data_IF_525829560792
#
_entry.id   IF_525829560792
#
_cell.length_a   1.000
_cell.length_b   1.000
_cell.length_c   1.000
_cell.angle_alpha   90.00
_cell.angle_beta   90.00
_cell.angle_gamma   90.00
#
_symmetry.space_group_name_H-M   'P 1'
#
loop_
_entity.id
_entity.type
_entity.pdbx_description
1 polymer ?
#
# COMPACT_ATOMS: atom_id res chain seq x y z
N UNK A 1 4.69 -27.03 9.03
CA UNK A 1 4.60 -26.35 8.12
C UNK A 1 4.83 -25.18 8.08
N UNK A 2 5.34 -24.04 7.35
CA UNK A 2 5.67 -23.10 7.13
C UNK A 2 4.98 -22.29 5.59
N UNK A 3 4.45 -21.53 6.22
CA UNK A 3 3.51 -21.00 5.06
C UNK A 3 4.54 -19.98 4.50
N UNK A 4 4.90 -20.56 3.10
CA UNK A 4 5.50 -19.90 2.24
C UNK A 4 5.18 -18.56 1.81
N UNK A 5 5.48 -17.23 2.26
CA UNK A 5 5.44 -16.08 1.97
C UNK A 5 5.21 -16.25 0.53
N UNK A 6 4.02 -16.20 -0.09
CA UNK A 6 3.98 -15.27 -1.90
C UNK A 6 5.20 -14.15 -1.91
N UNK A 7 6.15 -15.37 -2.75
CA UNK A 7 6.44 -13.77 -3.53
C UNK A 7 6.00 -12.69 -4.10
N UNK A 8 5.60 -11.80 -3.51
CA UNK A 8 4.71 -10.75 -4.42
C UNK A 8 5.59 -10.52 -5.44
N UNK A 9 4.94 -10.86 -6.69
CA UNK A 9 5.43 -10.87 -7.79
C UNK A 9 5.18 -8.98 -7.76
N UNK A 10 6.10 -7.77 -8.46
CA UNK A 10 5.84 -6.27 -8.47
C UNK A 10 4.54 -6.03 -8.82
N UNK A 11 4.18 -5.02 -8.40
CA UNK A 11 2.90 -5.00 -8.65
C UNK A 11 2.65 -4.12 -10.36
N UNK A 12 2.35 -4.48 -11.01
CA UNK A 12 2.11 -3.69 -12.36
C UNK A 12 0.71 -2.63 -12.06
N UNK A 13 1.26 -1.68 -13.45
CA UNK A 13 1.31 -0.13 -13.30
C UNK A 13 -0.64 -0.47 -13.90
N UNK A 14 -1.15 0.23 -12.85
CA UNK A 14 -2.66 0.07 -13.69
C UNK A 14 -3.51 -0.74 -13.54
N UNK A 15 -3.11 -1.72 -12.47
CA UNK A 15 -3.65 -3.47 -12.01
C UNK A 15 -4.25 -2.57 -10.65
N UNK A 16 -5.68 -3.29 -10.19
CA UNK A 16 -6.23 -3.11 -8.76
C UNK A 16 -5.71 -4.15 -7.63
N UNK A 17 -5.34 -3.96 -6.70
CA UNK A 17 -4.82 -4.51 -5.31
C UNK A 17 -5.50 -4.22 -4.39
N UNK A 18 -5.88 -5.21 -3.15
CA UNK A 18 -5.88 -4.79 -2.25
C UNK A 18 -5.04 -4.68 -0.97
N UNK A 19 -4.85 -3.00 -0.96
CA UNK A 19 -3.48 -3.20 -0.15
C UNK A 19 -3.86 -2.84 1.24
N UNK A 20 -2.99 -3.61 2.20
CA UNK A 20 -2.91 -3.13 3.68
C UNK A 20 -2.08 -2.24 4.38
N UNK A 21 -2.59 -1.03 4.76
CA UNK A 21 -1.73 0.10 5.18
C UNK A 21 -1.56 0.01 6.24
N UNK A 22 0.11 0.29 6.53
CA UNK A 22 0.25 -0.29 8.22
C UNK A 22 -0.75 0.83 8.85
N UNK A 23 -0.24 0.44 10.17
CA UNK A 23 -0.76 1.03 11.46
C UNK A 23 0.11 2.34 11.57
N UNK A 24 -0.53 3.57 11.90
CA UNK A 24 0.43 4.86 11.55
C UNK A 24 -0.25 4.99 13.68
N UNK A 25 1.09 5.35 13.69
CA UNK A 25 1.43 6.05 15.39
C UNK A 25 1.22 7.41 15.59
N UNK A 26 0.21 8.41 16.15
CA UNK A 26 0.07 9.67 16.51
C UNK A 26 1.12 10.32 17.24
N UNK A 27 1.49 11.20 17.15
CA UNK A 27 2.90 11.86 18.18
C UNK A 27 1.97 12.05 19.42
N UNK A 28 0.93 11.71 19.67
CA UNK A 28 0.19 11.70 21.26
C UNK A 28 0.57 10.11 22.23
N UNK A 29 0.57 9.36 20.94
CA UNK A 29 0.85 7.62 21.89
C UNK A 29 -0.50 6.91 21.02
N UNK A 30 -1.08 7.37 20.54
CA UNK A 30 -2.72 6.98 19.97
C UNK A 30 -2.21 6.03 18.72
N UNK A 31 -2.26 4.72 18.78
CA UNK A 31 -2.48 3.76 17.12
C UNK A 31 -3.72 4.03 16.45
N UNK A 32 -3.62 4.44 15.31
CA UNK A 32 -4.52 4.57 13.80
C UNK A 32 -4.19 2.99 13.39
N UNK A 33 -5.13 2.23 13.80
CA UNK A 33 -5.21 1.01 12.63
C UNK A 33 -5.10 1.54 11.11
N UNK A 34 -4.10 0.44 10.54
CA UNK A 34 -4.12 0.49 8.90
C UNK A 34 -5.62 -0.47 8.46
N UNK A 35 -6.00 0.22 7.33
CA UNK A 35 -6.97 -0.37 6.48
C UNK A 35 -6.67 -0.82 5.34
N UNK A 36 -7.40 -2.05 5.20
CA UNK A 36 -7.26 -3.03 3.57
C UNK A 36 -8.09 -1.68 2.72
N UNK A 37 -7.13 -0.98 1.68
CA UNK A 37 -8.18 -0.56 0.48
C UNK A 37 -7.90 -1.16 -0.75
N UNK A 38 -8.68 -1.32 -1.34
CA UNK A 38 -8.62 -1.28 -2.72
C UNK A 38 -8.22 -0.70 -3.87
N UNK A 39 -7.26 -0.36 -4.65
CA UNK A 39 -7.00 0.68 -5.12
C UNK A 39 -6.11 0.61 -6.76
N UNK A 40 -6.04 1.21 -7.42
CA UNK A 40 -5.11 0.91 -8.66
C UNK A 40 -3.71 1.47 -8.90
N UNK A 41 -2.56 0.37 -8.62
CA UNK A 41 -1.30 0.42 -8.29
C UNK A 41 -0.88 1.76 -9.65
N UNK A 42 -0.12 2.66 -9.48
CA UNK A 42 0.39 3.81 -10.40
C UNK A 42 1.86 3.57 -10.31
N UNK A 43 2.33 3.43 -9.16
CA UNK A 43 4.10 3.35 -9.02
C UNK A 43 4.49 3.27 -8.05
N UNK A 44 6.29 3.17 -7.61
CA UNK A 44 6.44 3.73 -5.98
C UNK A 44 7.20 4.62 -6.33
N UNK A 45 7.42 5.64 -5.01
CA UNK A 45 7.90 6.55 -4.94
C UNK A 45 8.54 6.81 -3.42
N UNK A 46 9.74 7.31 -3.84
CA UNK A 46 10.39 7.44 -2.23
C UNK A 46 9.89 9.47 -1.67
N UNK A 47 10.07 9.11 -0.37
CA UNK A 47 10.01 10.21 0.11
C UNK A 47 10.18 10.19 1.60
N UNK A 48 10.90 11.72 1.78
CA UNK A 48 11.53 12.16 3.29
C UNK A 48 10.71 11.87 4.17
N UNK A 49 10.58 11.04 5.13
CA UNK A 49 9.62 11.01 6.30
C UNK A 49 11.09 11.14 7.57
N UNK A 50 10.67 12.81 7.86
CA UNK A 50 11.93 13.04 8.99
C UNK A 50 13.46 13.00 8.87
N UNK A 51 14.29 12.19 9.17
CA UNK A 51 15.73 12.00 8.85
C UNK A 51 15.62 10.29 7.63
N UNK A 52 14.72 9.63 7.74
CA UNK A 52 14.77 8.42 6.44
C UNK A 52 14.08 8.72 5.77
N UNK A 53 14.31 7.90 4.63
CA UNK A 53 13.63 7.98 3.75
C UNK A 53 12.44 6.71 3.44
N UNK A 54 11.52 6.86 3.19
CA UNK A 54 10.61 6.31 2.76
C UNK A 54 10.04 5.56 1.89
N UNK A 55 9.63 4.61 1.06
CA UNK A 55 8.94 4.21 -0.28
C UNK A 55 7.49 3.67 0.23
N UNK A 56 6.57 5.00 -0.56
CA UNK A 56 5.56 4.81 -0.52
C UNK A 56 4.43 4.42 -1.75
N UNK A 57 3.57 3.66 -2.13
CA UNK A 57 3.07 3.09 -2.95
C UNK A 57 2.12 4.22 -3.48
N UNK A 58 2.35 4.23 -4.57
CA UNK A 58 1.79 5.84 -5.47
C UNK A 58 0.73 4.86 -6.15
N UNK A 59 -0.70 5.56 -5.18
CA UNK A 59 -2.19 4.96 -6.12
C UNK A 59 -3.60 5.55 -6.75
N UNK A 60 -4.48 4.99 -7.23
CA UNK A 60 -5.26 5.72 -7.55
C UNK A 60 -7.14 5.55 -7.01
N UNK A 61 -7.21 6.23 -6.47
CA UNK A 61 -8.85 6.11 -5.77
C UNK A 61 -9.97 5.82 -6.94
N UNK A 62 -10.72 5.45 -6.77
CA UNK A 62 -12.00 5.03 -7.53
C UNK A 62 -12.15 6.24 -8.05
N UNK A 63 -12.31 7.59 -7.21
CA UNK A 63 -12.58 8.95 -8.12
C UNK A 63 -11.90 9.47 -8.81
N UNK A 64 -10.78 8.91 -8.85
CA UNK A 64 -9.46 9.42 -9.98
C UNK A 64 -8.35 9.90 -9.58
N UNK A 65 -8.75 10.19 -7.73
CA UNK A 65 -7.50 11.20 -7.20
C UNK A 65 -6.38 10.41 -6.49
N UNK A 66 -4.92 10.65 -7.26
CA UNK A 66 -3.98 9.94 -6.78
C UNK A 66 -3.21 10.18 -5.30
N UNK A 67 -2.92 9.24 -4.43
CA UNK A 67 -2.29 9.48 -3.38
C UNK A 67 -1.46 8.49 -3.00
N UNK A 68 -0.37 8.54 -2.05
CA UNK A 68 0.63 7.98 -1.55
C UNK A 68 0.30 6.89 -0.26
N UNK A 69 0.51 5.94 -0.26
CA UNK A 69 0.35 4.83 0.74
C UNK A 69 1.07 4.12 1.42
N UNK A 70 1.43 4.11 2.88
CA UNK A 70 2.37 3.57 3.17
C UNK A 70 2.08 1.69 3.59
N UNK A 71 3.24 1.18 2.81
CA UNK A 71 1.74 -0.26 2.65
C UNK A 71 2.56 -1.49 3.57
N UNK A 72 2.05 -1.92 4.47
CA UNK A 72 2.21 -3.63 5.18
C UNK A 72 2.33 -4.79 4.68
N UNK A 73 1.32 -4.90 3.43
CA UNK A 73 1.35 -6.52 2.49
C UNK A 73 0.30 -5.82 1.10
N UNK A 74 0.48 -6.59 0.28
CA UNK A 74 -0.74 -6.29 -0.93
C UNK A 74 -1.43 -8.12 -0.36
N UNK A 75 -2.76 -7.83 -0.51
CA UNK A 75 -3.28 -8.94 -1.02
C UNK A 75 -3.57 -8.80 -2.33
N UNK A 76 -4.14 -10.39 -3.03
CA UNK A 76 -3.85 -10.61 -4.62
C UNK A 76 -5.62 -9.73 -4.99
N UNK A 77 -5.25 -9.69 -6.34
CA UNK A 77 -6.31 -9.12 -7.44
C UNK A 77 -7.18 -9.90 -7.56
N UNK A 78 -8.31 -8.64 -7.67
CA UNK A 78 -9.53 -9.30 -8.23
C UNK A 78 -9.16 -8.89 -9.91
N UNK A 79 -9.72 -10.27 -10.37
CA UNK A 79 -9.19 -10.23 -12.03
C UNK A 79 -10.32 -9.18 -12.43
N UNK A 80 -9.63 -8.21 -13.18
CA UNK A 80 -10.63 -7.30 -14.47
C UNK A 80 -11.14 -8.24 -15.02
N UNK A 81 -12.39 -8.52 -15.30
CA UNK A 81 -12.95 -9.83 -16.17
C UNK A 81 -13.02 -8.74 -17.75
#
# INVERSE_FOLDING_TARGET
MTLQQAQLREPVINQRYAFKIKDWETPFGEVIPGATKIRTFMGMEERACGQQVEVFFAVRRDDGVRHLISLETIESVEDAI
#
